data_IF_561690960657
#
_entry.id   IF_561690960657
#
_cell.length_a   1.000
_cell.length_b   1.000
_cell.length_c   1.000
_cell.angle_alpha   90.00
_cell.angle_beta   90.00
_cell.angle_gamma   90.00
#
_symmetry.space_group_name_H-M   'P 1'
#
loop_
_entity.id
_entity.type
_entity.pdbx_description
1 polymer ?
#
# COMPACT_ATOMS: atom_id res chain seq x y z
N UNK A 1 -8.95 16.91 5.38
CA UNK A 1 -8.09 15.77 6.33
C UNK A 1 -8.93 14.58 6.78
N UNK A 2 -9.26 15.10 8.11
CA UNK A 2 -9.42 13.77 8.74
C UNK A 2 -10.15 13.24 8.62
N UNK A 3 -11.44 13.28 7.56
CA UNK A 3 -12.26 12.52 6.83
C UNK A 3 -12.21 11.34 6.07
N UNK A 4 -11.17 12.25 5.07
CA UNK A 4 -10.40 11.48 3.89
C UNK A 4 -9.56 10.23 4.62
N UNK A 5 -8.25 10.60 5.27
CA UNK A 5 -7.78 9.52 6.33
C UNK A 5 -8.57 8.45 6.78
N UNK A 6 -9.93 8.17 6.95
CA UNK A 6 -11.04 7.12 6.89
C UNK A 6 -11.29 6.24 5.86
N UNK A 7 -10.84 6.67 4.56
CA UNK A 7 -11.34 6.12 3.48
C UNK A 7 -9.91 5.72 2.73
N UNK A 8 -8.36 6.86 2.27
CA UNK A 8 -7.36 6.32 1.82
C UNK A 8 -6.34 6.82 2.09
N UNK A 9 -5.58 7.11 1.95
CA UNK A 9 -4.12 7.25 2.50
C UNK A 9 -3.17 8.70 1.92
N UNK A 10 -2.93 9.26 2.35
CA UNK A 10 -1.84 10.71 2.39
C UNK A 10 -0.45 10.47 2.73
N UNK A 11 -0.10 11.55 2.36
CA UNK A 11 1.52 11.59 2.83
C UNK A 11 1.78 12.44 4.06
N UNK A 12 2.37 12.09 5.16
CA UNK A 12 2.56 12.88 6.48
C UNK A 12 3.53 14.49 5.56
N UNK A 13 4.03 14.53 4.92
CA UNK A 13 4.82 15.32 4.22
C UNK A 13 5.11 15.19 2.91
N UNK A 14 4.27 15.94 1.89
CA UNK A 14 3.96 15.81 0.63
C UNK A 14 5.82 15.67 -0.08
N UNK A 15 5.99 15.59 -0.71
CA UNK A 15 7.01 14.91 -1.29
C UNK A 15 7.02 13.80 -2.14
N UNK A 16 6.61 14.35 -3.58
CA UNK A 16 6.30 13.04 -4.40
C UNK A 16 7.68 12.37 -4.98
N UNK A 17 8.70 12.50 -5.12
CA UNK A 17 9.29 11.24 -4.76
C UNK A 17 9.64 10.22 -3.71
N UNK A 18 9.61 10.94 -2.35
CA UNK A 18 9.93 10.21 -1.18
C UNK A 18 8.48 9.72 -0.97
N UNK A 19 7.30 10.09 -1.40
CA UNK A 19 5.96 8.82 -1.44
C UNK A 19 5.80 8.02 -1.84
N UNK A 20 6.81 8.39 -3.37
CA UNK A 20 6.37 7.26 -4.11
C UNK A 20 7.64 5.76 -4.11
N UNK A 21 9.20 6.67 -3.34
CA UNK A 21 9.60 5.69 -3.03
C UNK A 21 8.84 4.88 -1.98
N UNK A 22 8.74 5.13 -0.77
CA UNK A 22 8.30 5.14 0.16
C UNK A 22 7.02 3.68 -0.09
N UNK A 23 6.28 3.77 -0.85
CA UNK A 23 5.58 3.12 -1.77
C UNK A 23 6.02 1.78 -2.44
N UNK A 24 6.71 2.18 -3.27
CA UNK A 24 7.53 1.22 -4.08
C UNK A 24 8.30 0.10 -2.70
N UNK A 25 9.00 0.46 -1.91
CA UNK A 25 9.45 -0.33 -1.18
C UNK A 25 8.68 -1.26 0.13
N UNK A 26 7.60 -0.38 0.30
CA UNK A 26 6.96 -1.19 1.24
C UNK A 26 6.04 -2.24 0.04
N UNK A 27 5.47 -1.99 -0.79
CA UNK A 27 4.98 -2.95 -1.79
C UNK A 27 5.86 -3.72 -2.58
N UNK A 28 6.66 -3.50 -2.45
CA UNK A 28 8.00 -4.51 -2.80
C UNK A 28 8.31 -5.69 -1.46
N UNK A 29 8.67 -4.98 -0.58
CA UNK A 29 8.57 -6.18 0.74
C UNK A 29 7.19 -7.00 0.37
N UNK A 30 6.17 -6.56 0.63
CA UNK A 30 4.81 -7.09 0.67
C UNK A 30 4.77 -7.91 -0.60
N UNK A 31 5.25 -8.11 -1.57
CA UNK A 31 4.86 -9.05 -3.05
C UNK A 31 6.26 -10.13 -2.53
N UNK A 32 7.30 -9.79 -2.75
CA UNK A 32 8.49 -10.52 -2.19
C UNK A 32 8.33 -11.34 -1.22
N UNK A 33 7.38 -10.64 -0.14
CA UNK A 33 7.54 -11.80 0.96
C UNK A 33 6.62 -12.36 0.93
N UNK A 34 5.03 -12.18 0.05
CA UNK A 34 3.97 -13.22 -0.45
C UNK A 34 4.40 -14.25 -1.22
N UNK A 35 5.22 -14.05 -2.13
CA UNK A 35 6.13 -15.03 -3.24
C UNK A 35 6.98 -16.16 -2.36
N UNK A 36 8.02 -15.34 -1.07
CA UNK A 36 8.74 -16.21 -0.83
C UNK A 36 7.96 -17.10 0.32
N UNK A 37 6.72 -16.69 0.64
CA UNK A 37 5.92 -17.98 1.89
C UNK A 37 5.68 -18.87 0.48
N UNK A 38 5.21 -18.58 -0.39
CA UNK A 38 4.71 -19.75 -1.58
C UNK A 38 5.52 -20.74 -2.10
N UNK A 39 6.64 -20.48 -1.41
CA UNK A 39 7.71 -21.36 -1.87
C UNK A 39 8.39 -22.20 -0.10
N UNK A 40 7.71 -22.18 0.54
CA UNK A 40 7.74 -22.90 1.93
C UNK A 40 6.65 -23.68 1.71
N UNK A 41 7.02 -25.13 2.25
CA UNK A 41 5.78 -26.33 2.39
C UNK A 41 5.13 -25.46 4.13
N UNK A 42 4.17 -24.84 4.21
CA UNK A 42 3.40 -24.78 5.32
C UNK A 42 2.26 -25.46 5.99
N UNK A 43 2.07 -25.02 7.13
CA UNK A 43 1.05 -25.90 8.07
C UNK A 43 -0.55 -24.81 7.41
N UNK A 44 -1.45 -25.88 7.27
CA UNK A 44 -2.89 -25.28 6.86
C UNK A 44 -3.17 -23.86 7.99
N UNK A 45 -3.38 -23.28 6.99
CA UNK A 45 -3.61 -22.07 8.49
C UNK A 45 -2.59 -21.03 8.52
N UNK A 46 -0.93 -21.34 8.22
CA UNK A 46 -0.08 -20.47 8.93
C UNK A 46 0.24 -19.39 7.74
N UNK A 47 -0.08 -19.59 6.50
CA UNK A 47 0.16 -18.54 5.40
C UNK A 47 -1.08 -17.51 5.62
N UNK A 48 -1.64 -17.24 5.72
CA UNK A 48 -2.62 -15.89 6.27
C UNK A 48 -1.97 -15.13 7.71
N UNK A 49 -1.72 -16.39 8.60
CA UNK A 49 -0.76 -15.31 9.91
C UNK A 49 0.20 -14.48 9.37
N UNK A 50 0.85 -15.50 8.60
CA UNK A 50 2.01 -14.96 8.33
C UNK A 50 2.17 -13.32 7.26
N UNK A 51 0.93 -13.38 6.42
CA UNK A 51 1.00 -12.49 5.62
C UNK A 51 -0.26 -11.63 6.68
N UNK A 52 -0.76 -11.73 7.73
CA UNK A 52 -1.30 -10.84 8.50
C UNK A 52 0.01 -10.11 9.18
N UNK A 53 0.84 -10.74 9.73
CA UNK A 53 2.19 -10.40 10.63
C UNK A 53 3.22 -9.29 9.73
N UNK A 54 2.92 -10.11 8.71
CA UNK A 54 3.87 -8.84 7.70
C UNK A 54 3.18 -7.69 7.19
N UNK A 55 1.72 -7.62 7.10
CA UNK A 55 1.46 -6.42 6.45
C UNK A 55 1.15 -5.63 8.18
N UNK A 56 1.38 -5.95 9.01
CA UNK A 56 1.23 -5.48 10.43
C UNK A 56 2.42 -4.38 10.84
N UNK A 57 3.66 -5.51 10.21
CA UNK A 57 5.19 -4.56 10.32
C UNK A 57 5.43 -3.59 9.33
N UNK A 58 4.60 -3.76 7.95
CA UNK A 58 4.71 -3.03 7.07
C UNK A 58 3.90 -1.45 7.28
N UNK A 59 2.87 -1.89 8.21
CA UNK A 59 2.46 -0.74 9.06
C UNK A 59 3.00 0.17 9.93
N UNK A 60 3.49 -1.18 10.94
CA UNK A 60 3.81 -0.01 12.18
C UNK A 60 5.52 0.64 11.65
N UNK A 61 6.18 0.37 10.70
CA UNK A 61 7.59 1.15 10.03
C UNK A 61 6.79 1.34 8.91
N UNK A 62 6.25 2.05 8.00
CA UNK A 62 5.87 2.99 6.87
C UNK A 62 4.75 3.22 6.95
N UNK A 63 4.10 3.35 7.98
CA UNK A 63 2.43 4.12 7.71
C UNK A 63 2.43 5.51 8.08
N UNK A 64 3.86 5.66 8.92
CA UNK A 64 3.98 6.64 9.31
C UNK A 64 3.64 7.86 8.08
N UNK A 65 5.08 7.78 6.88
CA UNK A 65 5.20 8.21 5.79
C UNK A 65 4.10 8.79 4.52
N UNK A 66 3.57 7.69 4.71
CA UNK A 66 2.53 7.52 3.38
C UNK A 66 0.75 6.78 3.87
N UNK A 67 0.83 6.08 4.82
CA UNK A 67 -0.15 5.37 5.41
C UNK A 67 0.04 4.13 4.73
N UNK A 68 1.24 3.78 3.98
CA UNK A 68 1.07 2.38 3.77
C UNK A 68 0.32 1.84 2.76
N UNK A 69 -0.22 2.55 1.70
CA UNK A 69 -1.36 2.15 0.87
C UNK A 69 -1.03 0.66 0.20
N UNK A 70 0.15 0.66 -0.47
CA UNK A 70 0.87 -0.41 -0.70
C UNK A 70 -0.53 -1.47 -1.65
N UNK A 71 -1.47 -0.91 -2.49
CA UNK A 71 -2.34 -1.40 -3.20
C UNK A 71 -3.30 -0.29 -3.49
N UNK A 72 -3.02 0.03 -5.03
CA UNK A 72 -4.07 0.21 -5.36
C UNK A 72 -5.10 0.77 -5.81
N UNK A 73 -5.69 -0.20 -5.33
CA UNK A 73 -7.39 -0.68 -4.86
C UNK A 73 -7.95 -0.14 -4.27
N UNK A 74 -6.85 -0.07 -2.81
CA UNK A 74 -7.22 0.04 -1.48
C UNK A 74 -7.18 1.45 -1.51
N UNK A 75 -6.73 1.99 -2.07
CA UNK A 75 -6.55 3.71 -1.89
C UNK A 75 -7.92 3.99 -3.11
N UNK A 76 -7.90 3.84 -4.36
CA UNK A 76 -8.54 4.62 -4.99
C UNK A 76 -10.26 4.27 -5.02
N UNK A 77 -10.19 2.95 -4.35
CA UNK A 77 -11.85 2.57 -4.42
C UNK A 77 -12.54 3.51 -3.29
N UNK A 78 -11.62 3.84 -2.31
CA UNK A 78 -12.23 4.30 -1.25
C UNK A 78 -11.91 6.14 -1.45
N UNK A 79 -10.85 6.67 -2.19
CA UNK A 79 -11.04 7.59 -2.86
C UNK A 79 -12.17 7.96 -3.14
N UNK A 80 -12.22 7.63 -4.19
CA UNK A 80 -13.62 7.76 -5.33
C UNK A 80 -15.12 7.63 -4.44
N UNK A 81 -15.09 6.59 -4.08
CA UNK A 81 -16.39 7.03 -2.39
C UNK A 81 -16.17 8.12 -1.55
N UNK A 82 -15.12 8.72 -0.97
CA UNK A 82 -15.26 9.74 -0.02
C UNK A 82 -15.44 11.07 -1.11
N UNK A 83 -15.16 11.07 -2.68
CA UNK A 83 -15.58 11.95 -3.96
C UNK A 83 -17.31 12.17 -3.75
N UNK A 84 -17.66 10.59 -3.56
CA UNK A 84 -19.28 10.80 -3.87
C UNK A 84 -20.30 10.87 -3.02
N UNK A 85 -19.25 10.52 -1.30
CA UNK A 85 -20.51 10.33 -0.57
C UNK A 85 -20.99 11.37 -0.26
N UNK A 86 -22.38 12.03 0.15
CA UNK A 86 -22.97 13.26 0.72
C UNK A 86 -22.53 14.05 1.55
N UNK A 87 -21.40 13.90 2.39
CA UNK A 87 -20.95 14.40 3.82
C UNK A 87 -20.60 15.87 3.73
N UNK A 88 -21.23 16.29 4.09
CA UNK A 88 -20.71 18.13 3.66
C UNK A 88 -19.21 18.66 3.96
N UNK A 89 -18.75 17.97 5.66
CA UNK A 89 -17.80 18.41 6.19
C UNK A 89 -16.26 17.34 5.33
N UNK A 90 -16.79 16.76 4.98
CA UNK A 90 -15.74 15.75 4.14
C UNK A 90 -14.41 16.15 3.53
N UNK A 91 -14.64 17.24 3.07
CA UNK A 91 -13.41 18.18 2.37
C UNK A 91 -13.19 17.81 1.00
N UNK A 92 -11.89 18.00 0.77
CA UNK A 92 -11.25 17.49 -0.61
C UNK A 92 -10.59 16.19 -0.60
N UNK A 93 -10.72 15.14 -1.83
CA UNK A 93 -10.46 14.05 -2.01
C UNK A 93 -8.85 13.76 -2.12
N UNK A 94 -8.15 14.89 -2.05
CA UNK A 94 -6.82 14.84 -2.36
C UNK A 94 -6.43 13.84 -3.90
N UNK A 95 -6.81 14.75 -4.85
CA UNK A 95 -6.51 14.02 -6.07
C UNK A 95 -5.35 13.70 -6.43
N UNK A 96 -5.13 14.82 -6.48
CA UNK A 96 -3.36 15.12 -6.34
C UNK A 96 -2.39 14.11 -6.17
N UNK A 97 -2.79 13.76 -5.22
CA UNK A 97 -2.10 12.76 -4.22
C UNK A 97 -2.43 11.05 -4.88
N UNK A 98 -3.59 10.91 -5.95
CA UNK A 98 -3.67 9.99 -6.15
C UNK A 98 -2.93 8.72 -6.55
N UNK A 99 -2.54 9.09 -7.56
CA UNK A 99 -1.22 8.68 -8.50
C UNK A 99 -0.70 8.18 -7.42
N UNK A 100 -0.05 8.57 -6.50
CA UNK A 100 1.04 8.23 -5.65
C UNK A 100 1.12 6.24 -5.03
N UNK A 101 -0.10 5.89 -4.69
CA UNK A 101 -0.91 4.67 -4.43
C UNK A 101 -0.92 3.92 -5.38
N UNK A 102 -0.78 4.35 -6.65
CA UNK A 102 -1.42 3.43 -7.80
C UNK A 102 -0.20 3.42 -8.46
N UNK A 103 1.25 4.32 -8.81
CA UNK A 103 2.72 4.23 -9.27
C UNK A 103 3.24 3.59 -8.55
N UNK A 104 3.14 3.86 -7.17
CA UNK A 104 4.87 3.10 -6.32
C UNK A 104 3.92 1.74 -6.24
N UNK A 105 2.66 1.18 -5.64
CA UNK A 105 3.25 -0.18 -5.52
C UNK A 105 3.02 -1.01 -6.88
N UNK A 106 2.60 -0.32 -8.39
CA UNK A 106 2.60 -1.07 -9.03
C UNK A 106 4.04 -1.54 -9.12
N UNK A 107 4.97 -0.68 -9.43
CA UNK A 107 6.54 -0.52 -9.62
C UNK A 107 6.80 -1.38 -8.77
N UNK A 108 6.63 -1.32 -7.13
CA UNK A 108 7.03 -1.94 -6.37
C UNK A 108 7.00 -3.47 -6.36
N UNK A 109 5.57 -4.36 -6.64
CA UNK A 109 5.28 -5.09 -7.25
C UNK A 109 6.24 -5.61 -8.43
N UNK A 110 5.87 -4.99 -9.32
CA UNK A 110 6.66 -5.16 -10.65
C UNK A 110 7.72 -5.66 -10.42
N UNK A 111 8.87 -4.73 -9.63
CA UNK A 111 10.22 -4.89 -9.07
C UNK A 111 10.81 -6.59 -8.34
N UNK A 112 9.39 -6.71 -7.30
CA UNK A 112 9.93 -7.76 -6.46
C UNK A 112 8.93 -9.04 -7.62
N UNK A 113 8.73 -9.03 -8.21
CA UNK A 113 8.42 -9.95 -9.37
C UNK A 113 9.23 -10.43 -9.94
N UNK A 114 10.34 -9.26 -10.72
CA UNK A 114 11.64 -9.47 -11.63
C UNK A 114 12.61 -9.86 -10.60
N UNK A 115 12.48 -9.51 -9.73
CA UNK A 115 13.99 -10.15 -8.70
C UNK A 115 13.21 -11.45 -7.90
N UNK A 116 12.42 -11.57 -7.75
CA UNK A 116 11.59 -12.97 -7.24
C UNK A 116 12.65 -14.18 -8.26
N UNK A 117 12.13 -13.50 -9.63
CA UNK A 117 12.06 -14.29 -10.91
C UNK A 117 13.52 -15.25 -10.85
N UNK A 118 14.62 -13.80 -10.88
CA UNK A 118 16.23 -14.31 -10.94
C UNK A 118 16.60 -14.98 -9.46
N UNK A 119 16.09 -14.61 -8.49
CA UNK A 119 16.76 -15.64 -7.26
C UNK A 119 16.00 -17.41 -7.13
N UNK A 120 15.47 -17.63 -8.21
CA UNK A 120 14.46 -18.78 -7.90
C UNK A 120 15.15 -19.52 -9.33
#
# INVERSE_FOLDING_TARGET
GAILGTFATGPAVRNYPANVLTEIIGTFVLVFGLLAFSQNDLAAGINPMLVGILVLGLGLSLGGPTGYAINPARDLGPRLAHQIIPVKTKGDSDWAYSWVPIVGPILGASLAAVIYLFTI
#
